data_IF_533533013236
#
_entry.id   IF_533533013236
#
_cell.length_a   1.000
_cell.length_b   1.000
_cell.length_c   1.000
_cell.angle_alpha   90.00
_cell.angle_beta   90.00
_cell.angle_gamma   90.00
#
_symmetry.space_group_name_H-M   'P 1'
#
loop_
_entity.id
_entity.type
_entity.pdbx_description
1 polymer ?
#
# COMPACT_ATOMS: atom_id res chain seq x y z
N UNK A 1 -0.59 -18.44 -7.31
CA UNK A 1 0.02 -17.43 -6.46
C UNK A 1 1.34 -17.59 -6.07
N UNK A 2 0.71 -18.88 -5.06
CA UNK A 2 2.66 -18.88 -4.64
C UNK A 2 3.85 -19.14 -5.04
N UNK A 3 3.58 -19.67 -6.11
CA UNK A 3 4.97 -20.03 -7.03
C UNK A 3 5.49 -18.32 -7.51
N UNK A 4 4.70 -17.40 -7.66
CA UNK A 4 4.74 -16.06 -7.91
C UNK A 4 5.19 -15.20 -6.85
N UNK A 5 4.49 -15.01 -5.37
CA UNK A 5 4.99 -14.92 -4.97
C UNK A 5 6.68 -15.75 -4.48
N UNK A 6 6.54 -16.66 -3.94
CA UNK A 6 8.03 -16.70 -3.77
C UNK A 6 9.15 -16.43 -4.64
N UNK A 7 8.73 -16.34 -5.95
CA UNK A 7 9.72 -15.78 -6.80
C UNK A 7 10.02 -14.48 -6.69
N UNK A 8 9.30 -13.87 -6.33
CA UNK A 8 9.41 -12.54 -5.89
C UNK A 8 10.56 -12.03 -4.61
N UNK A 9 10.02 -12.67 -3.28
CA UNK A 9 10.34 -12.84 -2.36
C UNK A 9 11.81 -13.06 -2.65
N UNK A 10 12.39 -14.64 -3.51
CA UNK A 10 13.63 -14.87 -3.74
C UNK A 10 14.44 -13.83 -4.23
N UNK A 11 13.82 -12.90 -5.19
CA UNK A 11 14.80 -11.44 -5.92
C UNK A 11 14.69 -10.88 -5.20
N UNK A 12 13.72 -10.40 -4.37
CA UNK A 12 14.05 -8.93 -3.46
C UNK A 12 15.26 -9.73 -2.08
N UNK A 13 14.71 -11.18 -1.74
CA UNK A 13 16.17 -11.63 -0.54
C UNK A 13 17.66 -11.51 -1.57
N UNK A 14 17.74 -12.00 -2.78
CA UNK A 14 18.79 -11.95 -3.88
C UNK A 14 19.36 -10.29 -3.59
N UNK A 15 18.24 -9.08 -3.79
CA UNK A 15 18.90 -7.85 -3.84
C UNK A 15 19.14 -7.01 -2.87
N UNK A 16 19.11 -8.30 -1.23
CA UNK A 16 19.49 -7.57 -0.15
C UNK A 16 18.48 -6.51 0.33
N UNK A 17 17.20 -6.79 0.04
CA UNK A 17 16.23 -5.43 0.57
C UNK A 17 15.66 -5.85 1.90
N UNK A 18 16.21 -5.10 2.94
CA UNK A 18 15.90 -5.78 4.41
C UNK A 18 14.45 -5.38 4.24
N UNK A 19 14.15 -6.17 5.67
CA UNK A 19 12.88 -6.56 5.99
C UNK A 19 11.88 -5.79 6.39
N UNK A 20 12.08 -4.56 6.96
CA UNK A 20 11.35 -3.69 7.37
C UNK A 20 10.60 -2.62 5.76
N UNK A 21 11.80 -2.76 4.78
CA UNK A 21 11.28 -1.89 3.14
C UNK A 21 10.35 -3.07 2.49
N UNK A 22 10.87 -4.45 2.79
CA UNK A 22 10.38 -5.17 2.12
C UNK A 22 8.68 -5.19 2.02
N UNK A 23 8.88 -5.17 3.72
CA UNK A 23 7.10 -5.86 4.13
C UNK A 23 6.41 -4.01 3.67
N UNK A 24 7.21 -2.75 3.94
CA UNK A 24 6.68 -1.60 3.50
C UNK A 24 6.06 -1.32 2.53
N UNK A 25 7.15 -1.81 1.23
CA UNK A 25 7.36 -1.83 -0.05
C UNK A 25 5.66 -2.84 -0.86
N UNK A 26 5.56 -3.77 -0.15
CA UNK A 26 4.49 -4.86 -0.10
C UNK A 26 3.17 -3.78 0.00
N UNK A 27 3.06 -3.58 1.39
CA UNK A 27 2.25 -2.90 1.28
C UNK A 27 1.86 -2.16 0.63
N UNK A 28 2.64 -1.01 0.19
CA UNK A 28 2.31 0.43 -0.54
C UNK A 28 1.77 -0.54 -1.66
N UNK A 29 2.08 -1.18 -2.78
CA UNK A 29 1.74 -1.75 -3.45
C UNK A 29 0.26 -2.48 -3.90
N UNK A 30 0.53 -3.03 -3.13
CA UNK A 30 -1.07 -4.23 -2.68
C UNK A 30 -2.02 -3.14 -2.53
N UNK A 31 -1.92 -2.05 -1.51
CA UNK A 31 -3.14 -1.57 -1.02
C UNK A 31 -3.40 -0.13 -2.67
N UNK A 32 -2.81 -0.08 -2.84
CA UNK A 32 -2.36 1.31 -3.99
C UNK A 32 -3.38 0.30 -5.06
N UNK A 33 -2.98 -1.25 -5.70
CA UNK A 33 -3.50 -1.84 -6.31
C UNK A 33 -4.85 -1.83 -6.16
N UNK A 34 -5.15 -1.83 -5.10
CA UNK A 34 -6.44 -2.22 -4.51
C UNK A 34 -7.67 -1.12 -4.84
N UNK A 35 -6.81 -0.32 -4.50
CA UNK A 35 -7.85 1.52 -4.43
C UNK A 35 -7.93 2.08 -5.46
N UNK A 36 -6.83 1.47 -6.68
CA UNK A 36 -7.12 2.19 -8.22
C UNK A 36 -8.08 0.90 -8.43
N UNK A 37 -8.22 -0.01 -8.46
CA UNK A 37 -9.36 -1.07 -8.69
C UNK A 37 -10.66 -0.19 -8.36
N UNK A 38 -10.89 -0.02 -7.15
CA UNK A 38 -11.93 0.88 -6.64
C UNK A 38 -12.28 2.20 -6.80
N UNK A 39 -11.59 2.93 -8.21
CA UNK A 39 -11.62 4.11 -8.26
C UNK A 39 -11.41 4.84 -7.38
N UNK A 40 -10.31 4.79 -6.17
CA UNK A 40 -9.70 5.86 -4.76
C UNK A 40 -11.03 5.45 -4.04
N UNK A 41 -12.13 5.00 -4.17
CA UNK A 41 -13.13 4.33 -3.04
C UNK A 41 -12.53 3.86 -1.81
N UNK A 42 -12.18 4.75 -0.30
CA UNK A 42 -11.44 3.98 0.60
C UNK A 42 -12.53 3.23 0.78
N UNK A 43 -13.65 3.05 1.48
CA UNK A 43 -13.96 1.88 2.01
C UNK A 43 -14.34 1.34 1.24
N UNK A 44 -14.48 1.13 0.20
CA UNK A 44 -14.63 -0.08 -0.66
C UNK A 44 -13.65 -0.71 -0.79
N UNK A 45 -12.46 -0.14 -0.92
CA UNK A 45 -10.82 -0.67 -1.02
C UNK A 45 -10.49 -1.66 0.51
N UNK A 46 -11.20 -0.69 1.65
CA UNK A 46 -10.87 -1.15 2.52
C UNK A 46 -11.71 -2.70 2.93
N UNK A 47 -12.80 -2.50 2.50
CA UNK A 47 -13.14 -3.73 2.30
C UNK A 47 -13.12 -5.45 1.47
N UNK A 48 -12.40 -4.93 0.25
CA UNK A 48 -11.78 -5.60 -0.68
C UNK A 48 -10.44 -6.13 0.18
N UNK A 49 -9.81 -5.21 0.72
CA UNK A 49 -8.92 -5.65 1.75
C UNK A 49 -8.80 -6.48 3.22
N UNK A 50 -10.16 -6.81 3.54
CA UNK A 50 -10.65 -7.06 4.47
C UNK A 50 -10.41 -6.43 5.66
N UNK A 51 -9.97 -4.84 5.62
CA UNK A 51 -9.72 -3.88 6.84
C UNK A 51 -10.55 -3.12 7.27
N UNK A 52 -10.37 -2.70 8.25
CA UNK A 52 -11.40 -2.06 9.05
C UNK A 52 -10.90 -0.21 8.09
N UNK A 53 -11.98 0.83 7.59
CA UNK A 53 -11.91 1.86 6.80
C UNK A 53 -10.74 2.69 7.53
N UNK A 54 -10.91 3.03 8.64
CA UNK A 54 -9.55 3.81 9.52
C UNK A 54 -8.18 3.19 9.25
N UNK A 55 -8.06 1.94 8.93
CA UNK A 55 -7.04 1.40 8.92
C UNK A 55 -6.72 1.27 7.52
N UNK A 56 -7.21 1.88 6.85
CA UNK A 56 -6.43 1.90 5.68
C UNK A 56 -6.32 3.29 5.43
N UNK A 57 -7.26 3.98 6.01
CA UNK A 57 -6.63 5.66 5.74
C UNK A 57 -5.60 6.25 6.24
N UNK A 58 -5.23 5.22 7.23
CA UNK A 58 -3.75 5.53 8.72
C UNK A 58 -2.60 4.62 7.61
N UNK A 59 -3.12 3.75 6.90
CA UNK A 59 -2.11 3.37 5.98
C UNK A 59 -1.63 3.81 5.07
N UNK A 60 -2.95 4.37 4.37
CA UNK A 60 -2.29 5.67 2.95
C UNK A 60 -1.84 6.64 3.50
N UNK A 61 -1.37 7.26 4.50
CA UNK A 61 -1.02 8.57 5.72
C UNK A 61 0.26 7.89 5.40
N UNK A 62 0.39 6.99 5.89
CA UNK A 62 1.97 6.64 6.60
C UNK A 62 2.64 5.81 5.79
N UNK A 63 1.83 5.45 4.40
CA UNK A 63 2.67 5.12 3.40
C UNK A 63 2.73 5.94 2.25
N UNK A 64 1.99 6.88 2.56
CA UNK A 64 2.06 8.32 1.44
C UNK A 64 1.47 7.82 -0.08
N UNK A 65 0.49 7.66 0.01
CA UNK A 65 -0.54 6.50 -1.10
C UNK A 65 -1.15 7.33 -1.66
N UNK A 66 -2.02 8.66 -0.47
CA UNK A 66 -2.81 10.02 -0.94
C UNK A 66 -2.32 10.50 -1.70
N UNK A 67 -1.10 10.11 -2.94
CA UNK A 67 -0.72 11.38 -3.68
C UNK A 67 -1.55 11.63 -5.26
N UNK A 68 -2.75 10.77 -5.02
CA UNK A 68 -3.38 11.14 -6.39
C UNK A 68 -5.08 12.16 -5.95
N UNK A 69 -4.48 12.87 -4.91
CA UNK A 69 -4.67 14.11 -4.49
C UNK A 69 -3.54 14.98 -4.47
N UNK A 70 -4.06 16.16 -5.14
CA UNK A 70 -2.50 17.19 -5.11
C UNK A 70 -2.38 17.75 -3.95
N UNK A 71 -1.95 17.81 -3.15
CA UNK A 71 -1.52 17.71 -2.12
C UNK A 71 -1.05 18.79 -1.17
N UNK A 72 -2.09 18.64 -1.24
CA UNK A 72 -1.89 18.84 -0.43
C UNK A 72 -1.30 19.69 0.01
N UNK A 73 -1.14 19.01 0.15
CA UNK A 73 -0.98 19.37 0.84
C UNK A 73 -0.95 19.72 1.87
N UNK A 74 -0.77 19.41 2.08
CA UNK A 74 -0.43 19.66 2.65
C UNK A 74 -0.51 19.09 4.34
N UNK A 75 -0.18 19.40 4.30
CA UNK A 75 -0.65 19.03 5.00
C UNK A 75 -0.56 20.04 5.29
N UNK A 76 -0.20 20.01 5.77
CA UNK A 76 -0.29 20.01 6.62
C UNK A 76 -0.23 20.09 7.75
N UNK A 77 -0.04 20.18 7.25
CA UNK A 77 -0.42 19.89 7.81
C UNK A 77 -0.43 20.03 8.74
N UNK A 78 -0.35 20.09 8.83
CA UNK A 78 -0.67 20.12 9.56
C UNK A 78 -0.21 20.70 9.63
#
# INVERSE_FOLDING_TARGET
MKDLLEALIGKMVENEIFYPDAVEEFEKRFIKTVLEKNNGNQSKAAHALGIHRNTLSRKIETLGLDNNRPKRRKRPSR
#
